data_IF_125805397195
#
_entry.id   IF_125805397195
#
_cell.length_a   1.000
_cell.length_b   1.000
_cell.length_c   1.000
_cell.angle_alpha   90.00
_cell.angle_beta   90.00
_cell.angle_gamma   90.00
#
_symmetry.space_group_name_H-M   'P 1'
#
loop_
_entity.id
_entity.type
_entity.pdbx_description
1 polymer ?
#
# COMPACT_ATOMS: atom_id res chain seq x y z
N UNK A 1 -50.02 47.98 22.29
CA UNK A 1 -48.90 47.90 21.13
C UNK A 1 -48.55 46.31 21.64
N UNK A 2 -48.54 45.61 20.95
CA UNK A 2 -48.39 43.92 20.88
C UNK A 2 -47.14 43.69 20.18
N UNK A 3 -45.56 43.55 20.74
CA UNK A 3 -45.01 43.76 19.72
C UNK A 3 -44.45 41.70 19.19
N UNK A 4 -44.48 42.04 18.39
CA UNK A 4 -44.27 40.75 17.31
C UNK A 4 -42.90 40.70 17.27
N UNK A 5 -42.10 39.58 17.73
CA UNK A 5 -40.66 38.94 17.86
C UNK A 5 -40.73 37.96 16.65
N UNK A 6 -40.16 38.16 15.16
CA UNK A 6 -39.71 37.40 14.51
C UNK A 6 -38.72 36.94 14.74
N UNK A 7 -38.79 35.48 15.09
CA UNK A 7 -37.82 34.52 15.52
C UNK A 7 -36.71 34.00 13.50
N UNK A 8 -35.92 34.75 13.21
CA UNK A 8 -35.15 34.54 12.25
C UNK A 8 -34.73 33.61 12.31
N UNK A 9 -34.87 31.89 11.33
CA UNK A 9 -34.16 31.09 11.27
C UNK A 9 -32.97 30.88 10.77
N UNK A 10 -32.08 31.26 10.69
CA UNK A 10 -30.82 31.23 9.98
C UNK A 10 -30.35 29.66 9.55
N UNK A 11 -30.48 29.17 8.88
CA UNK A 11 -30.08 27.29 7.92
C UNK A 11 -28.53 28.18 8.11
N UNK A 12 -27.95 27.98 8.81
CA UNK A 12 -26.32 28.00 8.28
C UNK A 12 -25.95 26.70 7.43
N UNK A 13 -26.18 26.76 6.14
CA UNK A 13 -25.19 25.93 5.23
C UNK A 13 -23.53 26.14 6.14
N UNK A 14 -23.07 25.08 6.77
CA UNK A 14 -21.71 24.66 6.88
C UNK A 14 -21.65 23.77 5.50
N UNK A 15 -20.50 25.06 4.72
CA UNK A 15 -19.74 24.72 3.85
C UNK A 15 -18.62 24.15 4.73
N UNK A 16 -18.95 22.52 4.04
CA UNK A 16 -18.24 21.30 4.42
C UNK A 16 -17.29 21.68 3.56
N UNK A 17 -16.02 22.19 4.36
CA UNK A 17 -14.63 22.17 3.45
C UNK A 17 -13.82 20.82 2.96
N UNK A 18 -14.64 20.15 2.08
CA UNK A 18 -13.92 19.42 1.55
C UNK A 18 -12.20 19.13 1.72
N UNK A 19 -11.63 18.22 2.37
CA UNK A 19 -10.46 17.91 2.67
C UNK A 19 -9.89 17.50 0.75
N UNK A 20 -9.55 18.04 -0.34
CA UNK A 20 -9.24 17.83 -1.94
C UNK A 20 -8.34 16.48 -1.03
N UNK A 21 -8.74 14.84 -1.81
CA UNK A 21 -7.89 14.09 -2.15
C UNK A 21 -6.90 14.26 -3.13
N UNK A 22 -5.55 13.78 -3.45
CA UNK A 22 -4.15 14.02 -4.42
C UNK A 22 -3.35 15.09 -2.70
N UNK A 23 -3.20 13.88 -2.02
CA UNK A 23 -2.18 14.61 -1.22
C UNK A 23 -0.99 14.90 -1.61
N UNK A 24 -0.08 15.87 -1.44
CA UNK A 24 1.33 16.17 -2.54
C UNK A 24 2.04 14.86 -1.80
N UNK A 25 3.05 14.35 -2.32
CA UNK A 25 3.97 13.43 -2.33
C UNK A 25 5.24 13.62 -2.98
N UNK A 26 6.38 13.86 -1.66
CA UNK A 26 7.65 14.20 -2.25
C UNK A 26 8.41 12.65 -2.57
N UNK A 27 8.12 12.53 -4.20
CA UNK A 27 8.29 10.91 -4.90
C UNK A 27 10.00 10.76 -4.75
N UNK A 28 10.80 11.80 -4.87
CA UNK A 28 12.04 11.64 -4.33
C UNK A 28 12.58 11.22 -3.13
N UNK A 29 12.00 11.94 -2.17
CA UNK A 29 11.95 12.06 -0.66
C UNK A 29 11.33 10.17 -0.27
N UNK A 30 10.86 9.61 -0.88
CA UNK A 30 9.65 8.93 -0.41
C UNK A 30 10.53 7.72 -0.97
N UNK A 31 11.10 7.80 -2.35
CA UNK A 31 11.72 6.78 -2.92
C UNK A 31 13.13 6.35 -2.21
N UNK A 32 14.02 7.72 -1.85
CA UNK A 32 15.10 7.28 -0.81
C UNK A 32 14.95 6.96 0.44
N UNK A 33 13.73 7.03 0.77
CA UNK A 33 13.66 6.27 2.28
C UNK A 33 12.91 5.19 2.43
N UNK A 34 12.47 4.49 0.95
CA UNK A 34 12.30 3.49 0.74
C UNK A 34 13.29 2.58 0.24
N UNK A 35 14.34 2.67 -0.34
CA UNK A 35 15.89 2.71 -0.63
C UNK A 35 16.12 1.86 0.83
N UNK A 36 15.95 2.76 1.78
CA UNK A 36 17.25 2.97 2.90
C UNK A 36 16.20 2.04 3.90
N UNK A 37 15.05 1.59 3.92
CA UNK A 37 14.55 0.83 4.48
C UNK A 37 14.26 -0.91 4.02
N UNK A 38 14.37 -0.87 2.62
CA UNK A 38 14.87 -1.67 2.16
C UNK A 38 16.21 -2.24 2.19
N UNK A 39 17.36 -1.46 2.69
CA UNK A 39 18.61 -1.96 2.98
C UNK A 39 19.05 -2.27 1.91
N UNK A 40 20.41 -3.39 1.87
CA UNK A 40 21.03 -3.53 0.68
C UNK A 40 20.28 -4.18 -0.19
N UNK A 41 20.67 -3.92 -1.72
CA UNK A 41 20.03 -5.03 -2.51
C UNK A 41 20.75 -5.71 -2.75
N UNK A 42 20.41 -7.36 -3.53
CA UNK A 42 21.05 -8.34 -3.87
C UNK A 42 21.73 -8.07 -4.82
N UNK A 43 22.96 -8.71 -5.05
CA UNK A 43 23.63 -8.38 -6.51
C UNK A 43 23.21 -8.55 -7.42
N UNK A 44 22.41 -9.58 -7.49
CA UNK A 44 21.53 -10.09 -9.07
C UNK A 44 20.34 -8.89 -8.87
N UNK A 45 19.61 -8.26 -8.02
CA UNK A 45 18.28 -7.30 -8.06
C UNK A 45 18.76 -6.00 -7.89
N UNK A 46 19.31 -5.43 -8.94
CA UNK A 46 19.59 -3.86 -8.72
C UNK A 46 18.84 -2.50 -9.47
N UNK A 47 17.69 -3.20 -9.68
CA UNK A 47 16.33 -2.59 -9.61
C UNK A 47 15.05 -2.37 -9.00
N UNK A 48 15.87 -3.15 -7.59
CA UNK A 48 14.53 -3.79 -6.30
C UNK A 48 13.03 -2.94 -6.80
N UNK A 49 12.06 -3.11 -6.64
CA UNK A 49 10.76 -2.80 -6.16
C UNK A 49 10.24 -2.69 -5.09
N UNK A 50 10.96 -2.25 -4.07
CA UNK A 50 10.92 -2.57 -2.45
C UNK A 50 9.29 -1.88 -2.04
N UNK A 51 8.16 -2.57 -1.11
CA UNK A 51 7.93 -3.92 -1.33
C UNK A 51 7.36 -4.72 -2.11
N UNK A 52 7.04 -3.89 -3.12
CA UNK A 52 5.68 -4.72 -4.04
C UNK A 52 6.51 -6.06 -4.78
N UNK A 53 7.75 -6.60 -4.91
CA UNK A 53 8.54 -7.53 -5.59
C UNK A 53 8.29 -8.51 -4.32
N UNK A 54 7.73 -8.78 -3.42
CA UNK A 54 7.95 -9.69 -1.94
C UNK A 54 6.00 -10.32 -2.17
N UNK A 55 5.52 -9.96 -2.66
CA UNK A 55 4.25 -9.87 -2.97
C UNK A 55 3.93 -11.20 -3.61
N UNK A 56 3.33 -12.21 -3.54
CA UNK A 56 3.40 -13.39 -4.17
C UNK A 56 2.48 -13.34 -5.69
N UNK A 57 1.86 -12.13 -5.18
CA UNK A 57 0.93 -11.50 -6.99
C UNK A 57 1.37 -10.35 -6.83
N UNK A 58 2.45 -9.90 -7.52
CA UNK A 58 3.13 -8.78 -7.16
C UNK A 58 2.68 -7.53 -8.02
N UNK A 59 2.03 -7.87 -9.54
CA UNK A 59 1.71 -6.88 -10.56
C UNK A 59 0.31 -7.07 -11.18
N UNK A 60 -0.38 -8.08 -10.08
CA UNK A 60 -1.94 -7.72 -10.72
C UNK A 60 -2.71 -7.26 -9.46
N UNK A 61 -1.97 -7.05 -8.46
CA UNK A 61 -3.06 -6.27 -7.26
C UNK A 61 -2.80 -4.88 -7.10
N UNK A 62 -4.05 -3.78 -7.13
CA UNK A 62 -3.79 -2.74 -6.70
C UNK A 62 -3.00 -2.17 -5.38
N UNK A 63 -2.56 -1.26 -5.09
CA UNK A 63 -1.60 -0.71 -4.16
C UNK A 63 -3.27 0.53 -3.89
N UNK A 64 -4.24 -0.06 -3.44
CA UNK A 64 -5.52 0.86 -3.30
C UNK A 64 -5.35 2.25 -2.33
N UNK A 65 -5.00 1.79 -1.62
CA UNK A 65 -4.30 3.00 -0.35
C UNK A 65 -3.45 4.84 -1.12
N UNK A 66 -2.85 3.30 -2.06
CA UNK A 66 -1.76 4.22 -3.12
C UNK A 66 -2.90 5.21 -3.99
N UNK A 67 -3.56 4.93 -4.53
CA UNK A 67 -4.54 4.65 -5.42
C UNK A 67 -5.56 6.31 -5.04
N UNK A 68 -6.16 6.05 -4.37
CA UNK A 68 -7.05 6.45 -3.32
C UNK A 68 -6.54 7.89 -2.65
N UNK A 69 -5.70 8.34 -2.13
CA UNK A 69 -5.19 9.21 -1.83
C UNK A 69 -4.06 10.18 -2.34
N UNK A 70 -3.49 9.51 -2.97
CA UNK A 70 -2.46 9.95 -4.45
C UNK A 70 -2.21 10.39 -5.82
N UNK A 71 -3.32 9.45 -6.28
CA UNK A 71 -3.29 8.91 -7.40
C UNK A 71 -3.97 10.52 -8.32
N UNK A 72 -3.19 11.57 -9.64
CA UNK A 72 -3.34 12.56 -9.65
C UNK A 72 -5.04 13.21 -10.08
N UNK A 73 -5.75 11.51 -10.41
CA UNK A 73 -7.00 12.00 -10.19
C UNK A 73 -7.79 11.65 -8.84
N UNK A 74 -7.14 11.51 -8.07
CA UNK A 74 -8.17 11.15 -6.51
C UNK A 74 -8.38 11.84 -6.36
N UNK A 75 -8.73 13.51 -6.56
CA UNK A 75 -9.23 14.44 -6.01
C UNK A 75 -10.86 14.51 -6.48
N UNK A 76 -11.23 13.37 -7.74
CA UNK A 76 -12.12 13.43 -8.32
C UNK A 76 -12.78 12.54 -7.47
N UNK A 77 -12.99 11.83 -5.98
CA UNK A 77 -13.19 10.79 -5.68
C UNK A 77 -14.30 11.58 -4.72
N UNK A 78 -13.95 12.70 -4.54
CA UNK A 78 -14.95 13.81 -3.76
C UNK A 78 -14.69 13.28 -2.27
N UNK A 79 -13.81 12.43 -1.20
CA UNK A 79 -13.66 12.11 -0.39
C UNK A 79 -14.16 13.04 0.92
N UNK A 80 -14.97 12.19 1.49
CA UNK A 80 -15.64 12.94 3.09
C UNK A 80 -14.17 12.96 3.74
N UNK A 81 -14.03 13.73 4.75
CA UNK A 81 -13.55 14.10 5.83
C UNK A 81 -13.23 12.70 6.75
N UNK A 82 -14.45 11.98 6.73
CA UNK A 82 -14.79 10.35 7.60
C UNK A 82 -13.72 9.92 7.06
N UNK A 83 -14.02 9.69 5.47
CA UNK A 83 -13.31 8.64 4.57
C UNK A 83 -11.55 9.03 4.53
N UNK A 84 -11.53 10.41 4.82
CA UNK A 84 -9.98 10.46 4.45
C UNK A 84 -9.23 10.19 5.82
N UNK A 85 -10.27 10.73 6.79
CA UNK A 85 -9.21 10.03 8.24
C UNK A 85 -9.09 8.96 8.25
N UNK A 86 -10.00 7.65 7.94
CA UNK A 86 -10.24 6.39 7.56
C UNK A 86 -8.47 5.80 7.37
N UNK A 87 -9.02 6.39 5.86
CA UNK A 87 -7.76 5.87 5.29
C UNK A 87 -5.96 6.00 5.32
N UNK A 88 -6.01 7.65 6.04
CA UNK A 88 -5.00 8.27 6.44
C UNK A 88 -4.27 7.30 7.94
N UNK A 89 -5.60 6.60 8.71
CA UNK A 89 -5.10 5.62 9.53
C UNK A 89 -5.08 4.60 9.20
N UNK A 90 -5.45 3.96 8.41
CA UNK A 90 -4.98 2.36 7.61
C UNK A 90 -3.73 2.41 6.96
N UNK A 91 -3.74 3.95 6.28
CA UNK A 91 -2.25 4.03 5.87
C UNK A 91 -1.30 4.43 6.81
N UNK A 92 -1.11 4.59 8.29
CA UNK A 92 -0.40 4.69 9.25
C UNK A 92 -0.23 3.47 10.16
N UNK A 93 -1.11 2.18 9.99
CA UNK A 93 -1.17 1.26 10.94
C UNK A 93 -0.93 0.01 9.65
N UNK A 94 -1.30 0.20 9.06
CA UNK A 94 -1.36 -1.42 7.31
C UNK A 94 0.20 -1.67 7.12
N UNK A 95 0.69 -0.16 6.77
CA UNK A 95 1.86 0.42 5.73
C UNK A 95 3.08 0.15 6.61
N UNK A 96 3.83 0.01 8.07
CA UNK A 96 4.66 -0.50 8.21
C UNK A 96 4.70 -2.18 9.01
N UNK A 97 3.48 -2.72 8.98
CA UNK A 97 3.45 -4.19 9.17
C UNK A 97 3.84 -4.80 7.50
N UNK A 98 3.06 -4.09 6.44
CA UNK A 98 3.21 -4.90 4.85
C UNK A 98 4.69 -4.24 4.70
N UNK A 99 5.51 -3.40 5.22
CA UNK A 99 7.34 -3.13 5.32
C UNK A 99 7.58 -4.41 5.90
N UNK A 100 7.51 -4.53 7.11
CA UNK A 100 8.13 -5.54 8.03
C UNK A 100 8.39 -6.98 7.42
N UNK A 101 6.78 -6.98 7.40
CA UNK A 101 7.10 -8.43 6.65
C UNK A 101 7.72 -8.62 4.95
N UNK A 102 7.98 -7.46 4.33
CA UNK A 102 8.27 -7.28 3.57
C UNK A 102 10.07 -7.80 3.12
N UNK A 103 10.38 -7.05 4.54
CA UNK A 103 11.91 -7.08 4.59
C UNK A 103 12.25 -8.69 5.52
N UNK A 104 11.08 -9.26 6.35
CA UNK A 104 11.11 -10.68 6.71
C UNK A 104 11.47 -11.62 5.19
N UNK A 105 10.78 -11.24 4.31
CA UNK A 105 10.89 -12.08 3.04
C UNK A 105 12.04 -11.76 2.27
N UNK A 106 12.45 -10.64 2.28
CA UNK A 106 13.55 -10.40 1.92
C UNK A 106 15.05 -11.21 2.66
N UNK A 107 14.58 -10.45 3.38
CA UNK A 107 16.63 -11.56 4.60
C UNK A 107 16.51 -12.98 3.99
N UNK A 108 15.01 -13.62 4.01
CA UNK A 108 15.16 -14.96 4.12
C UNK A 108 15.69 -15.11 2.74
N UNK A 109 15.61 -14.88 1.94
CA UNK A 109 15.68 -14.33 0.10
C UNK A 109 17.23 -14.62 0.19
N UNK A 110 17.58 -13.30 0.86
CA UNK A 110 19.18 -13.13 1.18
C UNK A 110 20.13 -13.97 2.00
N UNK A 111 19.57 -14.54 2.86
CA UNK A 111 20.04 -15.74 3.62
C UNK A 111 20.34 -17.47 2.87
N UNK A 112 19.51 -17.19 1.73
CA UNK A 112 19.21 -18.73 0.69
C UNK A 112 20.73 -18.36 0.07
N UNK A 113 20.86 -16.93 -0.60
CA UNK A 113 21.67 -16.50 -1.20
C UNK A 113 23.22 -16.98 -0.79
N UNK A 114 23.55 -16.28 0.65
CA UNK A 114 24.47 -16.97 1.50
C UNK A 114 24.78 -17.99 1.88
N UNK A 115 23.21 -18.99 1.43
CA UNK A 115 24.19 -20.55 1.68
C UNK A 115 24.81 -21.06 0.18
N UNK A 116 23.77 -20.66 -0.61
CA UNK A 116 24.64 -20.94 -1.81
C UNK A 116 26.06 -20.69 -2.34
N UNK A 117 26.45 -19.29 -1.40
CA UNK A 117 28.26 -18.73 -1.69
C UNK A 117 29.21 -19.87 -0.40
N UNK A 118 27.97 -20.43 0.63
CA UNK A 118 28.89 -21.22 1.25
C UNK A 118 29.34 -22.99 0.54
N UNK A 119 29.84 -23.85 1.78
CA UNK A 119 29.99 -25.20 1.44
C UNK A 119 28.38 -25.66 0.58
N UNK A 120 27.62 -24.97 1.10
CA UNK A 120 26.01 -25.99 1.28
C UNK A 120 25.77 -25.56 -0.80
N UNK A 121 26.35 -24.59 -1.04
CA UNK A 121 26.47 -24.00 -2.34
C UNK A 121 27.01 -24.98 -3.28
N UNK A 122 28.25 -25.94 -3.09
CA UNK A 122 28.27 -26.86 -3.88
C UNK A 122 28.22 -28.18 -4.06
N UNK A 123 27.12 -28.23 -3.12
CA UNK A 123 26.33 -29.56 -3.21
C UNK A 123 25.31 -29.91 -4.67
N UNK A 124 25.36 -30.96 -5.20
CA UNK A 124 24.46 -31.46 -6.54
C UNK A 124 23.05 -31.60 -6.13
N UNK A 125 22.53 -31.52 -5.16
CA UNK A 125 21.08 -31.31 -4.42
C UNK A 125 20.67 -30.47 -3.72
N UNK A 126 19.56 -29.66 -3.30
CA UNK A 126 19.08 -28.91 -3.27
C UNK A 126 18.63 -29.58 -1.38
N UNK A 127 19.56 -28.81 -0.59
CA UNK A 127 19.38 -29.33 1.32
C UNK A 127 18.19 -29.21 2.10
N UNK A 128 18.03 -30.51 2.72
CA UNK A 128 16.69 -30.17 3.71
C UNK A 128 16.91 -28.40 4.10
N UNK A 129 17.63 -28.03 4.72
CA UNK A 129 18.12 -26.75 4.84
C UNK A 129 17.40 -25.41 3.86
N UNK A 130 18.01 -25.52 2.83
CA UNK A 130 17.17 -24.65 1.74
C UNK A 130 15.90 -25.28 1.43
N UNK A 131 15.50 -26.12 1.31
CA UNK A 131 14.28 -26.58 1.12
C UNK A 131 13.15 -25.88 2.07
N UNK A 132 13.13 -25.81 3.36
CA UNK A 132 12.71 -25.45 4.55
C UNK A 132 12.87 -24.10 4.28
N UNK A 133 13.80 -23.67 3.80
CA UNK A 133 13.65 -21.95 3.46
C UNK A 133 12.88 -21.30 2.96
N UNK A 134 12.63 -22.46 1.97
CA UNK A 134 12.27 -21.89 0.85
C UNK A 134 10.70 -22.02 0.26
N UNK A 135 10.17 -23.26 1.48
CA UNK A 135 8.78 -23.07 2.46
C UNK A 135 8.36 -21.97 2.58
N UNK A 136 9.08 -21.77 3.77
CA UNK A 136 8.95 -20.55 4.68
C UNK A 136 8.75 -19.27 3.99
N UNK A 137 9.97 -19.01 3.20
CA UNK A 137 9.77 -17.78 2.16
C UNK A 137 8.12 -17.93 1.40
N UNK A 138 8.01 -18.82 0.84
CA UNK A 138 6.45 -19.53 0.32
C UNK A 138 5.28 -18.73 1.31
N UNK A 139 5.31 -19.45 2.47
CA UNK A 139 4.40 -19.01 3.21
C UNK A 139 4.39 -17.40 3.64
N UNK A 140 5.56 -17.20 4.11
CA UNK A 140 5.62 -15.31 4.08
C UNK A 140 5.11 -14.74 3.21
N UNK A 141 5.34 -14.94 1.93
CA UNK A 141 5.14 -14.13 0.71
C UNK A 141 3.37 -14.44 0.41
N UNK A 142 2.74 -15.18 1.22
CA UNK A 142 1.28 -15.85 0.72
C UNK A 142 0.86 -14.91 2.17
N UNK A 143 1.13 -14.98 3.29
CA UNK A 143 0.84 -14.16 4.46
C UNK A 143 0.50 -12.84 3.75
N UNK A 144 1.99 -12.30 3.21
CA UNK A 144 2.14 -10.85 3.10
C UNK A 144 1.10 -10.42 2.10
N UNK A 145 0.65 -11.12 0.79
CA UNK A 145 -0.13 -10.70 -0.07
C UNK A 145 -1.76 -11.06 0.33
N UNK A 146 -1.91 -11.95 1.45
CA UNK A 146 -3.42 -12.11 2.15
C UNK A 146 -3.34 -10.45 3.21
N UNK A 147 -2.86 -9.85 3.45
CA UNK A 147 -2.45 -9.02 4.35
C UNK A 147 -2.54 -7.91 3.76
N UNK A 148 -1.86 -7.68 2.11
CA UNK A 148 -2.21 -6.48 0.97
C UNK A 148 -3.87 -6.85 0.72
N UNK A 149 -4.49 -8.34 0.13
CA UNK A 149 -6.02 -8.54 -0.40
C UNK A 149 -6.65 -7.87 0.87
N UNK A 150 -6.11 -8.17 2.52
CA UNK A 150 -7.32 -7.06 3.44
C UNK A 150 -7.40 -5.65 3.12
N UNK A 151 -6.22 -4.98 2.87
CA UNK A 151 -5.92 -3.60 2.53
C UNK A 151 -6.51 -3.01 1.59
N UNK A 152 -6.94 -4.09 0.70
CA UNK A 152 -7.56 -3.67 -0.48
C UNK A 152 -9.35 -3.90 -0.12
N UNK A 153 -9.71 -5.04 0.21
CA UNK A 153 -11.15 -4.75 0.78
C UNK A 153 -11.35 -3.64 1.76
N UNK A 154 -10.52 -3.51 2.64
CA UNK A 154 -10.79 -2.57 3.91
C UNK A 154 -10.91 -1.18 2.92
N UNK A 155 -9.62 -0.56 1.99
CA UNK A 155 -10.30 0.63 1.59
C UNK A 155 -11.72 0.48 0.68
N UNK A 156 -11.78 -0.92 -0.32
CA UNK A 156 -13.34 -0.55 -1.02
C UNK A 156 -14.47 -0.68 0.42
N UNK A 157 -14.19 -1.20 1.61
CA UNK A 157 -15.28 -0.97 2.21
C UNK A 157 -15.95 0.25 2.76
N UNK A 158 -14.31 1.80 2.45
CA UNK A 158 -14.43 2.72 2.93
C UNK A 158 -15.12 3.67 1.66
N UNK A 159 -14.89 3.58 0.57
CA UNK A 159 -15.53 3.90 -0.34
C UNK A 159 -17.35 3.77 -1.13
N UNK A 160 -17.38 4.58 -1.40
CA UNK A 160 -18.84 4.19 -2.14
C UNK A 160 -18.66 3.33 -3.06
N UNK A 161 -20.27 3.27 -3.46
CA UNK A 161 -19.56 2.30 -5.36
C UNK A 161 -19.53 3.04 -6.09
N UNK A 162 -19.90 3.96 -6.26
CA UNK A 162 -19.40 5.40 -7.42
C UNK A 162 -17.76 5.75 -7.41
N UNK A 163 -17.53 5.81 -6.01
CA UNK A 163 -15.82 6.11 -5.72
C UNK A 163 -15.04 4.90 -6.47
N UNK A 164 -16.11 3.61 -6.12
CA UNK A 164 -14.41 2.38 -6.38
C UNK A 164 -14.59 2.20 -7.71
N UNK A 165 -15.95 2.24 -8.50
CA UNK A 165 -15.48 2.50 -10.32
C UNK A 165 -15.10 3.57 -10.53
N UNK A 166 -14.91 4.90 -10.03
CA UNK A 166 -13.52 6.17 -10.55
C UNK A 166 -12.45 5.03 -10.65
N UNK A 167 -12.11 4.42 -9.06
CA UNK A 167 -10.43 3.53 -8.68
C UNK A 167 -10.38 3.02 -9.98
N UNK A 168 -10.89 1.82 -10.54
CA UNK A 168 -10.84 1.05 -11.13
C UNK A 168 -10.62 1.57 -12.43
N UNK A 169 -11.18 2.71 -13.17
CA UNK A 169 -11.00 3.57 -14.02
C UNK A 169 -9.72 4.18 -14.33
N UNK A 170 -8.81 3.97 -12.94
CA UNK A 170 -7.72 5.19 -13.12
C UNK A 170 -6.84 3.66 -14.10
N UNK A 171 -7.13 2.46 -13.74
CA UNK A 171 -5.85 1.50 -14.71
C UNK A 171 -6.63 1.59 -15.83
N UNK A 172 -7.35 2.11 -16.40
CA UNK A 172 -7.52 1.88 -17.67
C UNK A 172 -7.54 2.83 -18.63
N UNK A 173 -7.47 4.31 -17.93
CA UNK A 173 -6.38 5.48 -18.38
C UNK A 173 -5.31 4.75 -19.10
N UNK A 174 -4.93 5.15 -20.19
CA UNK A 174 -3.96 5.29 -20.64
C UNK A 174 -2.67 6.84 -20.20
N UNK A 175 -1.53 6.42 -19.97
CA UNK A 175 -0.67 7.15 -19.76
C UNK A 175 -0.59 8.31 -21.21
N UNK A 176 -1.33 9.36 -21.18
CA UNK A 176 -0.91 10.57 -22.39
C UNK A 176 0.35 10.86 -22.13
#
# INVERSE_FOLDING_TARGET
>A
MKKIITATLILGLSSLLMADANIPMDKKAMKAKIAKIAGEPSPFNKNEDFPKEYFLIPHNLPFALGLVLHHPQSSTLNLSKEQITKLVEMKKTKKPTIIKMAKEVKSMELSLLKMLETNEGNQTKVSDKMSKLVDTIATKKAELTKAHLQCIIDVQNVLTKEQREKVMAYATIKKT
#
